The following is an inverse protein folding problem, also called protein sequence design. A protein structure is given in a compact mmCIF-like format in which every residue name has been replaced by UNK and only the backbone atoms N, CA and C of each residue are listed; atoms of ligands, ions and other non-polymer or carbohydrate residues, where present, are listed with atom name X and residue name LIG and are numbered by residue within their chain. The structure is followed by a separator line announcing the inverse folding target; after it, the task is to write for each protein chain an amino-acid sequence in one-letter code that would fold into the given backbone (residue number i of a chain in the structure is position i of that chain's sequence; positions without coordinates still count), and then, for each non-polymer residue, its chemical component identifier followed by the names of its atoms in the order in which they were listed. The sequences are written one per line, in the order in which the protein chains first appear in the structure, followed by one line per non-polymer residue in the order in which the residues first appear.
data_IF_413264967982
#
_entry.id   IF_413264967982
#
_cell.length_a   1.000
_cell.length_b   1.000
_cell.length_c   1.000
_cell.angle_alpha   90.00
_cell.angle_beta   90.00
_cell.angle_gamma   90.00
#
_symmetry.space_group_name_H-M   'P 1'
#
loop_
_entity.id
_entity.type
_entity.pdbx_description
1 polymer ?
#
# COMPACT_ATOMS: atom_id res chain seq x y z
N UNK A 1 -73.50 56.66 1.24
CA UNK A 1 -73.14 57.89 2.65
C UNK A 1 -72.52 57.19 3.53
N UNK A 2 -71.54 57.46 3.74
CA UNK A 2 -70.57 57.13 4.88
C UNK A 2 -70.29 57.43 6.31
N UNK A 3 -70.55 57.28 7.70
CA UNK A 3 -69.76 56.84 8.77
C UNK A 3 -69.87 55.99 9.79
N UNK A 4 -68.35 55.61 9.89
CA UNK A 4 -67.49 56.02 10.68
C UNK A 4 -67.41 55.37 11.95
N UNK A 5 -66.90 54.30 12.18
CA UNK A 5 -65.99 53.59 13.20
C UNK A 5 -65.88 55.52 14.48
N UNK A 6 -65.86 54.42 16.16
CA UNK A 6 -65.31 54.76 17.54
C UNK A 6 -64.70 53.18 18.00
N UNK A 7 -63.74 52.74 18.22
CA UNK A 7 -62.99 52.21 18.97
C UNK A 7 -62.60 52.41 20.43
N UNK A 8 -62.40 51.08 21.50
CA UNK A 8 -61.67 51.37 22.35
C UNK A 8 -62.59 51.20 23.91
N UNK A 9 -62.26 50.53 24.30
CA UNK A 9 -60.87 49.88 25.84
C UNK A 9 -61.84 49.95 27.34
N UNK A 10 -61.70 49.45 28.31
CA UNK A 10 -61.77 49.22 29.28
C UNK A 10 -61.81 48.14 30.09
N UNK A 11 -61.26 46.62 29.65
CA UNK A 11 -61.09 45.64 30.63
C UNK A 11 -59.91 44.81 30.44
N UNK A 12 -58.49 45.35 30.69
CA UNK A 12 -57.38 44.66 30.67
C UNK A 12 -57.04 45.61 31.52
N UNK A 13 -57.29 45.25 33.20
CA UNK A 13 -56.58 45.14 34.40
C UNK A 13 -56.63 44.71 35.40
N UNK A 14 -57.37 43.27 35.63
CA UNK A 14 -57.50 42.51 37.27
C UNK A 14 -57.30 41.24 36.72
N UNK A 15 -56.50 40.90 37.60
CA UNK A 15 -56.21 38.93 37.62
C UNK A 15 -54.78 38.85 36.73
N UNK A 16 -53.76 39.59 36.07
CA UNK A 16 -52.23 39.46 36.25
C UNK A 16 -52.12 39.10 37.71
N UNK A 17 -52.12 38.42 38.49
CA UNK A 17 -51.04 38.00 39.71
C UNK A 17 -51.70 36.75 40.51
N UNK A 18 -52.39 35.01 39.79
CA UNK A 18 -52.42 34.87 40.82
C UNK A 18 -52.45 33.22 39.55
N UNK A 19 -51.48 32.71 40.24
CA UNK A 19 -50.99 31.13 39.62
C UNK A 19 -49.67 31.56 38.66
N UNK A 20 -48.78 31.87 38.60
CA UNK A 20 -47.28 31.19 38.07
C UNK A 20 -46.72 30.10 39.50
N UNK A 21 -47.96 28.88 38.99
CA UNK A 21 -47.45 27.32 39.25
C UNK A 21 -48.26 26.66 38.40
N UNK A 22 -47.39 25.64 38.02
CA UNK A 22 -48.41 24.34 37.45
C UNK A 22 -48.90 24.53 35.82
N UNK A 23 -48.13 24.75 35.18
CA UNK A 23 -47.95 24.40 34.02
C UNK A 23 -46.71 24.09 33.63
N UNK A 24 -46.07 22.36 33.22
CA UNK A 24 -45.28 22.44 32.49
C UNK A 24 -45.92 22.34 31.01
N UNK A 25 -45.10 22.83 30.05
CA UNK A 25 -45.39 23.36 29.40
C UNK A 25 -44.97 21.62 28.18
N UNK A 26 -46.57 21.29 28.45
CA UNK A 26 -46.66 19.76 27.75
C UNK A 26 -46.87 19.91 26.43
N UNK A 27 -45.26 19.30 25.65
CA UNK A 27 -45.67 19.34 24.46
C UNK A 27 -46.31 18.47 23.83
N UNK A 28 -47.85 18.92 23.97
CA UNK A 28 -48.73 17.77 23.29
C UNK A 28 -49.45 18.81 22.46
N UNK A 29 -48.37 19.90 21.13
CA UNK A 29 -48.66 20.63 20.70
C UNK A 29 -48.34 20.61 19.66
N UNK A 30 -48.29 18.89 18.89
CA UNK A 30 -48.04 18.67 17.44
C UNK A 30 -49.02 17.08 17.58
N UNK A 31 -50.18 17.33 16.80
CA UNK A 31 -51.27 15.95 16.73
C UNK A 31 -50.52 15.38 15.19
N UNK A 32 -49.70 13.53 15.67
CA UNK A 32 -48.84 13.45 14.64
C UNK A 32 -49.91 12.93 13.57
N UNK A 33 -51.07 12.69 13.80
CA UNK A 33 -52.01 12.60 12.49
C UNK A 33 -52.39 13.49 11.57
N UNK A 34 -52.70 14.55 12.32
CA UNK A 34 -53.37 15.99 11.64
C UNK A 34 -52.21 16.15 10.49
N UNK A 35 -50.70 16.12 11.16
CA UNK A 35 -49.43 16.50 10.54
C UNK A 35 -49.27 15.19 9.66
N UNK A 36 -49.34 14.14 9.73
CA UNK A 36 -49.29 12.90 8.69
C UNK A 36 -50.42 13.34 7.74
N UNK A 37 -51.26 13.72 7.90
CA UNK A 37 -52.09 14.28 6.53
C UNK A 37 -52.00 15.39 6.04
N UNK A 38 -51.14 16.32 6.43
CA UNK A 38 -50.97 17.27 6.22
C UNK A 38 -49.25 17.34 4.98
N UNK A 39 -48.78 16.02 5.74
CA UNK A 39 -47.70 15.76 4.98
C UNK A 39 -48.42 15.09 3.45
N UNK A 40 -49.06 14.16 4.01
CA UNK A 40 -49.75 13.22 2.72
C UNK A 40 -50.45 14.13 1.95
N UNK A 41 -51.30 15.36 2.27
CA UNK A 41 -51.78 16.00 0.94
C UNK A 41 -50.61 16.92 0.03
N UNK A 42 -49.73 17.62 1.26
CA UNK A 42 -48.45 18.33 0.14
C UNK A 42 -47.69 16.94 -0.38
N UNK A 43 -47.49 15.96 -0.32
CA UNK A 43 -46.88 14.87 -0.89
C UNK A 43 -47.95 14.70 -2.69
N UNK A 44 -48.93 14.53 -2.68
CA UNK A 44 -49.96 13.95 -3.18
C UNK A 44 -50.25 15.75 -4.22
N UNK A 45 -50.76 16.82 -3.42
CA UNK A 45 -51.40 17.81 -3.84
C UNK A 45 -49.98 19.24 -4.65
N UNK A 46 -48.54 19.22 -3.69
CA UNK A 46 -47.74 19.85 -4.30
C UNK A 46 -46.89 19.16 -4.53
N UNK A 47 -46.35 17.91 -4.29
CA UNK A 47 -45.11 17.31 -5.10
C UNK A 47 -45.75 16.61 -5.93
N UNK A 48 -47.32 16.26 -6.50
CA UNK A 48 -47.58 15.62 -7.78
C UNK A 48 -47.65 14.68 -8.07
N UNK A 49 -47.12 13.97 -6.90
CA UNK A 49 -46.89 12.03 -6.80
C UNK A 49 -47.99 11.36 -7.55
N UNK A 50 -48.86 11.82 -7.71
CA UNK A 50 -50.18 10.94 -8.13
C UNK A 50 -49.95 11.05 -10.06
N UNK A 51 -50.08 12.16 -10.14
CA UNK A 51 -49.80 12.68 -11.06
C UNK A 51 -48.81 12.06 -11.92
N UNK A 52 -47.23 12.22 -11.39
CA UNK A 52 -46.10 11.86 -12.09
C UNK A 52 -46.01 9.96 -11.67
N UNK A 53 -47.18 9.87 -11.06
CA UNK A 53 -47.59 8.33 -11.16
C UNK A 53 -48.55 7.56 -12.58
N UNK A 54 -49.29 8.18 -12.86
CA UNK A 54 -50.12 8.16 -13.97
C UNK A 54 -49.38 8.73 -15.16
N UNK A 55 -48.28 9.56 -14.85
CA UNK A 55 -47.93 9.87 -16.26
C UNK A 55 -46.25 8.65 -16.45
N UNK A 56 -46.12 8.50 -15.51
CA UNK A 56 -44.90 7.61 -15.48
C UNK A 56 -45.63 6.04 -16.28
N UNK A 57 -46.89 5.47 -15.28
CA UNK A 57 -47.38 4.30 -15.97
C UNK A 57 -47.88 4.35 -17.69
N UNK A 58 -48.28 5.90 -18.30
CA UNK A 58 -48.70 6.27 -19.23
C UNK A 58 -47.45 6.17 -20.00
N UNK A 59 -45.91 5.96 -19.73
CA UNK A 59 -44.96 5.73 -20.86
C UNK A 59 -45.00 4.20 -21.28
N UNK A 60 -44.48 4.00 -22.83
CA UNK A 60 -43.72 3.39 -23.23
C UNK A 60 -42.90 2.18 -22.48
N UNK A 61 -42.39 1.46 -21.68
CA UNK A 61 -41.47 0.92 -21.50
C UNK A 61 -41.55 -0.20 -21.69
N UNK A 62 -40.21 -1.15 -22.45
CA UNK A 62 -39.25 -2.37 -22.95
C UNK A 62 -39.29 -3.01 -21.02
N UNK A 63 -39.85 -3.72 -20.73
CA UNK A 63 -39.70 -4.52 -19.60
C UNK A 63 -38.44 -5.87 -19.72
N UNK A 64 -37.58 -5.62 -19.51
CA UNK A 64 -36.08 -6.30 -19.42
C UNK A 64 -35.78 -6.80 -18.34
N UNK A 65 -35.94 -8.01 -18.25
CA UNK A 65 -36.23 -8.90 -17.44
C UNK A 65 -34.66 -9.63 -16.96
N UNK A 66 -33.96 -9.30 -15.79
CA UNK A 66 -32.24 -9.40 -15.31
C UNK A 66 -32.97 -10.41 -14.98
N UNK A 67 -31.56 -11.51 -15.90
CA UNK A 67 -31.27 -13.14 -14.96
C UNK A 67 -30.20 -12.61 -14.41
N UNK A 68 -29.67 -12.72 -12.77
CA UNK A 68 -28.87 -12.64 -12.33
C UNK A 68 -27.66 -13.95 -12.59
N UNK A 69 -27.61 -14.53 -13.02
CA UNK A 69 -26.94 -15.48 -13.58
C UNK A 69 -25.98 -15.53 -15.05
N UNK A 70 -26.46 -14.62 -15.94
CA UNK A 70 -26.19 -14.55 -17.23
C UNK A 70 -25.51 -12.81 -16.79
N UNK A 71 -26.32 -12.28 -16.38
CA UNK A 71 -25.09 -10.88 -15.86
C UNK A 71 -24.36 -11.08 -15.49
N UNK A 72 -23.81 -11.72 -14.18
CA UNK A 72 -22.68 -12.23 -13.39
C UNK A 72 -21.62 -12.45 -14.64
N UNK A 73 -22.15 -13.83 -15.35
CA UNK A 73 -21.45 -14.60 -16.29
C UNK A 73 -20.63 -13.31 -17.10
N UNK A 74 -21.88 -12.63 -17.71
CA UNK A 74 -21.18 -11.20 -19.06
C UNK A 74 -20.54 -10.37 -18.41
N UNK A 75 -20.45 -10.43 -17.05
CA UNK A 75 -19.90 -9.16 -16.29
C UNK A 75 -18.44 -9.79 -15.80
N UNK A 76 -18.27 -10.62 -15.67
CA UNK A 76 -16.87 -11.99 -15.78
C UNK A 76 -16.07 -12.02 -17.02
N UNK A 77 -16.75 -12.15 -18.13
CA UNK A 77 -16.26 -11.95 -19.26
C UNK A 77 -15.87 -10.56 -19.70
N UNK A 78 -16.33 -9.44 -19.34
CA UNK A 78 -16.30 -8.09 -19.91
C UNK A 78 -14.84 -7.49 -18.83
N UNK A 79 -14.98 -8.25 -17.51
CA UNK A 79 -13.89 -8.01 -16.81
C UNK A 79 -12.59 -8.92 -16.93
N UNK A 80 -12.43 -10.03 -17.52
CA UNK A 80 -11.61 -10.85 -17.94
C UNK A 80 -10.69 -10.20 -19.18
N UNK A 81 -11.75 -9.67 -20.69
CA UNK A 81 -11.11 -9.13 -21.59
C UNK A 81 -10.53 -7.79 -21.31
N UNK A 82 -11.32 -7.06 -20.28
CA UNK A 82 -10.50 -6.27 -19.77
C UNK A 82 -9.10 -6.07 -19.43
N UNK A 83 -8.58 -7.28 -18.81
CA UNK A 83 -7.29 -7.97 -18.24
C UNK A 83 -6.43 -8.76 -19.32
N UNK A 84 -7.10 -9.09 -20.47
CA UNK A 84 -6.56 -9.71 -21.52
C UNK A 84 -5.70 -8.65 -21.99
N UNK A 85 -6.22 -7.33 -23.03
CA UNK A 85 -5.55 -6.70 -23.49
C UNK A 85 -4.20 -6.03 -22.56
N UNK A 86 -4.39 -5.57 -21.48
CA UNK A 86 -3.71 -5.01 -20.38
C UNK A 86 -2.18 -6.08 -20.37
N UNK A 87 -2.62 -7.07 -20.45
CA UNK A 87 -1.60 -8.01 -20.25
C UNK A 87 -0.29 -8.42 -21.55
N UNK A 88 -1.18 -8.10 -22.57
CA UNK A 88 -0.56 -8.21 -23.82
C UNK A 88 0.34 -6.70 -24.25
N UNK A 89 -0.40 -5.52 -23.74
CA UNK A 89 0.61 -4.70 -23.70
C UNK A 89 1.79 -4.59 -22.52
N UNK A 90 1.67 -5.12 -21.60
CA UNK A 90 2.63 -5.85 -20.37
C UNK A 90 3.56 -6.55 -21.16
N UNK A 91 3.31 -7.32 -21.76
CA UNK A 91 4.13 -8.26 -22.50
C UNK A 91 4.98 -7.65 -23.47
N UNK A 92 4.47 -6.72 -24.19
CA UNK A 92 4.64 -5.57 -25.18
C UNK A 92 5.96 -5.52 -25.09
N UNK A 93 5.65 -4.65 -24.49
CA UNK A 93 6.85 -3.46 -23.29
C UNK A 93 7.90 -4.05 -22.17
N UNK A 94 7.41 -5.17 -22.13
CA UNK A 94 8.40 -6.64 -21.65
C UNK A 94 9.70 -6.43 -22.62
N UNK A 95 9.37 -6.84 -23.77
CA UNK A 95 10.03 -7.59 -24.96
C UNK A 95 11.12 -6.48 -25.53
N UNK A 96 10.53 -5.17 -25.14
CA UNK A 96 11.28 -3.57 -25.35
C UNK A 96 12.36 -3.44 -24.31
N UNK A 97 12.12 -3.67 -23.58
CA UNK A 97 12.81 -2.94 -22.32
C UNK A 97 13.70 -4.53 -22.65
N UNK A 98 13.32 -5.71 -22.42
CA UNK A 98 14.69 -6.69 -22.43
C UNK A 98 15.40 -6.22 -23.79
N UNK A 99 14.98 -6.20 -24.95
CA UNK A 99 15.73 -5.68 -26.10
C UNK A 99 16.43 -4.52 -25.93
N UNK A 100 15.92 -3.78 -25.39
CA UNK A 100 16.95 -2.42 -24.89
C UNK A 100 17.79 -2.81 -23.88
N UNK A 101 18.11 -3.46 -23.16
CA UNK A 101 18.93 -4.19 -21.94
C UNK A 101 19.75 -4.63 -22.56
N UNK A 102 19.73 -6.02 -23.62
CA UNK A 102 20.57 -6.31 -24.26
C UNK A 102 21.35 -5.66 -25.49
N UNK A 103 20.73 -4.65 -25.72
CA UNK A 103 21.96 -3.44 -26.93
C UNK A 103 22.81 -2.37 -25.67
N UNK A 104 23.30 -2.83 -24.42
CA UNK A 104 24.09 -2.03 -23.40
C UNK A 104 25.04 -2.31 -23.88
N UNK A 105 25.91 -1.01 -24.10
CA UNK A 105 27.62 -1.04 -24.72
C UNK A 105 27.19 -0.59 -25.86
N UNK A 106 26.58 -0.81 -26.73
CA UNK A 106 26.92 -0.41 -28.37
C UNK A 106 26.09 0.88 -28.64
N UNK A 107 27.17 1.46 -28.34
CA UNK A 107 27.62 3.22 -28.84
C UNK A 107 26.77 4.14 -28.95
N UNK A 108 25.02 4.44 -27.99
CA UNK A 108 24.22 5.54 -28.28
C UNK A 108 24.23 5.86 -27.04
N UNK A 109 24.96 6.83 -26.77
CA UNK A 109 24.56 8.26 -25.88
C UNK A 109 23.48 9.19 -26.76
N UNK A 110 22.32 8.63 -26.44
CA UNK A 110 21.20 9.23 -26.64
C UNK A 110 20.57 10.21 -25.53
N UNK A 111 20.37 11.67 -25.36
CA UNK A 111 20.55 12.28 -23.98
C UNK A 111 19.40 11.35 -23.06
N UNK A 112 19.05 10.91 -21.85
CA UNK A 112 18.11 10.56 -21.21
C UNK A 112 17.43 11.36 -21.40
N UNK A 113 15.41 10.62 -21.11
CA UNK A 113 14.63 11.26 -20.98
C UNK A 113 14.68 12.53 -20.02
N UNK A 114 14.15 13.55 -20.14
CA UNK A 114 14.39 14.63 -18.97
C UNK A 114 13.22 14.04 -17.16
N UNK A 115 14.08 14.86 -16.23
CA UNK A 115 13.16 14.14 -15.48
C UNK A 115 12.00 14.79 -15.46
N UNK A 116 10.80 14.08 -15.02
CA UNK A 116 9.54 14.31 -14.82
C UNK A 116 9.20 15.90 -13.68
N UNK A 117 9.92 16.11 -12.88
CA UNK A 117 10.38 17.10 -11.94
C UNK A 117 10.53 18.44 -13.04
N UNK A 118 10.95 18.35 -14.44
CA UNK A 118 11.99 19.20 -15.37
C UNK A 118 10.85 19.22 -16.24
N UNK A 119 9.85 18.91 -16.16
CA UNK A 119 9.01 18.72 -17.12
C UNK A 119 9.22 20.35 -18.26
N UNK A 120 8.23 20.35 -19.69
CA UNK A 120 8.32 22.01 -19.84
C UNK A 120 6.64 21.80 -19.58
N UNK A 121 6.02 22.35 -18.78
CA UNK A 121 4.75 23.03 -18.97
C UNK A 121 4.13 23.07 -19.26
N UNK A 122 4.94 23.59 -21.01
CA UNK A 122 3.99 24.30 -21.67
C UNK A 122 3.66 23.19 -22.46
N UNK A 123 3.98 22.09 -22.92
CA UNK A 123 3.90 20.83 -23.82
C UNK A 123 3.02 20.21 -23.27
N UNK A 124 2.44 20.02 -22.02
CA UNK A 124 1.06 19.99 -21.29
C UNK A 124 0.14 20.02 -21.73
N UNK A 125 -0.90 19.32 -22.17
CA UNK A 125 -2.01 18.99 -22.73
C UNK A 125 -3.31 18.89 -22.03
N UNK A 126 -4.29 19.08 -21.22
CA UNK A 126 -5.16 18.25 -20.87
C UNK A 126 -5.50 17.19 -21.56
N UNK A 127 -5.35 15.95 -21.06
CA UNK A 127 -6.38 14.81 -21.61
C UNK A 127 -7.46 14.08 -20.62
N UNK A 128 -8.41 13.70 -21.16
CA UNK A 128 -9.82 13.17 -20.79
C UNK A 128 -9.35 11.97 -20.55
N UNK A 129 -8.61 10.60 -20.60
CA UNK A 129 -8.34 10.03 -20.27
C UNK A 129 -7.78 9.86 -19.32
N UNK A 130 -6.56 10.70 -19.10
CA UNK A 130 -5.62 10.55 -17.80
C UNK A 130 -6.24 12.01 -16.57
N UNK A 131 -6.93 13.07 -17.20
CA UNK A 131 -8.15 13.75 -16.02
C UNK A 131 -7.04 14.75 -15.93
N UNK A 132 -5.87 14.75 -16.30
CA UNK A 132 -4.49 15.51 -15.99
C UNK A 132 -4.37 16.39 -17.17
N UNK A 133 -2.97 16.94 -17.09
CA UNK A 133 -2.22 17.99 -18.38
C UNK A 133 -1.02 16.65 -18.67
N UNK A 134 -0.93 16.57 -19.68
CA UNK A 134 -0.12 15.49 -20.46
C UNK A 134 0.69 15.87 -21.36
N UNK A 135 2.36 15.53 -21.83
CA UNK A 135 2.51 15.46 -22.70
C UNK A 135 2.93 13.64 -23.44
N UNK A 136 1.75 13.83 -24.66
CA UNK A 136 1.66 12.49 -25.23
C UNK A 136 2.93 12.15 -26.43
N UNK A 137 4.03 13.20 -26.27
CA UNK A 137 4.68 13.06 -27.49
C UNK A 137 6.32 12.93 -26.98
N UNK A 138 6.34 13.19 -25.66
CA UNK A 138 7.69 12.65 -24.92
C UNK A 138 7.53 11.66 -23.67
N UNK A 139 7.95 11.20 -23.46
CA UNK A 139 8.46 10.24 -21.76
C UNK A 139 9.52 10.81 -20.78
N UNK A 140 9.72 10.92 -19.70
CA UNK A 140 9.71 11.47 -18.55
C UNK A 140 10.49 10.44 -17.90
N UNK A 141 11.84 10.37 -16.87
CA UNK A 141 12.17 9.55 -15.80
C UNK A 141 11.81 10.62 -14.37
N UNK A 142 12.09 9.33 -13.72
CA UNK A 142 12.24 9.51 -12.06
C UNK A 142 13.54 8.76 -11.68
N UNK A 143 14.55 9.67 -11.39
CA UNK A 143 15.83 9.00 -10.65
C UNK A 143 15.65 9.54 -9.14
N UNK A 144 15.59 8.14 -8.41
CA UNK A 144 15.99 7.97 -7.15
C UNK A 144 17.48 8.79 -6.72
N UNK A 145 17.14 9.73 -5.63
CA UNK A 145 18.42 10.25 -4.76
C UNK A 145 19.42 8.83 -4.17
N UNK A 146 19.11 7.67 -4.46
CA UNK A 146 19.52 6.31 -3.98
C UNK A 146 20.20 5.87 -5.08
N UNK A 147 20.21 6.23 -6.62
CA UNK A 147 20.56 5.64 -7.80
C UNK A 147 21.98 5.76 -7.58
N UNK A 148 22.46 4.30 -8.67
CA UNK A 148 23.81 4.64 -8.61
C UNK A 148 24.48 5.85 -9.22
N UNK A 149 25.37 6.19 -9.23
CA UNK A 149 26.08 7.04 -10.40
C UNK A 149 26.13 6.04 -12.27
N UNK A 150 25.31 7.25 -12.99
CA UNK A 150 24.89 6.99 -14.57
C UNK A 150 24.17 5.72 -14.28
N UNK A 151 23.04 5.90 -13.62
CA UNK A 151 22.10 4.31 -13.94
C UNK A 151 21.91 4.30 -15.58
N UNK A 152 21.52 3.30 -15.66
CA UNK A 152 20.55 2.85 -17.18
C UNK A 152 19.60 3.40 -17.49
N UNK A 153 19.25 4.14 -18.33
CA UNK A 153 18.32 4.40 -19.48
C UNK A 153 17.70 3.57 -20.27
N UNK A 154 16.52 3.53 -20.67
CA UNK A 154 15.83 2.87 -22.05
C UNK A 154 16.03 3.53 -22.94
N UNK A 155 16.56 2.57 -24.10
CA UNK A 155 16.62 3.43 -25.33
C UNK A 155 15.34 4.14 -25.98
N UNK A 156 15.21 4.46 -27.76
CA UNK A 156 14.52 4.79 -27.80
C UNK A 156 13.33 3.85 -28.46
N UNK A 157 13.78 2.46 -28.70
CA UNK A 157 12.84 1.72 -29.29
C UNK A 157 11.83 1.34 -28.40
N UNK A 158 11.97 1.57 -27.20
CA UNK A 158 11.39 1.61 -25.94
C UNK A 158 10.26 2.63 -25.94
N UNK A 159 10.77 4.13 -26.27
CA UNK A 159 10.00 5.07 -26.41
C UNK A 159 8.55 4.92 -27.48
N UNK A 160 9.37 4.27 -28.83
CA UNK A 160 8.42 3.96 -29.88
C UNK A 160 7.44 3.04 -29.89
N UNK A 161 7.78 1.69 -28.76
CA UNK A 161 6.90 0.50 -28.61
C UNK A 161 5.95 1.41 -27.68
N UNK A 162 5.79 2.27 -26.75
CA UNK A 162 4.98 2.67 -26.22
C UNK A 162 3.99 3.46 -27.05
N UNK A 163 4.36 4.59 -27.71
CA UNK A 163 3.73 5.24 -28.82
C UNK A 163 3.06 4.55 -29.69
N UNK A 164 3.49 3.70 -29.96
CA UNK A 164 2.56 2.16 -30.80
C UNK A 164 1.22 1.71 -30.11
N UNK A 165 1.47 1.37 -28.97
CA UNK A 165 0.85 0.73 -27.60
C UNK A 165 -0.04 1.97 -27.82
N UNK A 166 -0.28 3.01 -27.62
CA UNK A 166 -0.86 4.50 -27.08
C UNK A 166 -2.20 4.43 -28.20
N UNK A 167 -1.10 4.20 -29.42
CA UNK A 167 -1.97 4.57 -30.95
C UNK A 167 -2.98 2.95 -30.88
N UNK A 168 -2.54 2.13 -30.53
CA UNK A 168 -3.66 0.73 -30.38
C UNK A 168 -4.57 0.58 -29.08
N UNK A 169 -4.05 1.06 -28.33
CA UNK A 169 -5.13 0.66 -27.49
C UNK A 169 -5.36 2.51 -26.45
N UNK A 170 -5.77 2.97 -27.03
CA UNK A 170 -5.99 4.23 -26.41
C UNK A 170 -6.31 4.81 -25.20
N UNK A 171 -7.15 3.18 -24.37
CA UNK A 171 -7.75 3.51 -23.13
C UNK A 171 -6.63 2.69 -21.95
N UNK A 172 -5.45 2.94 -22.59
CA UNK A 172 -4.15 2.17 -22.08
C UNK A 172 -3.82 3.52 -21.12
N UNK A 173 -3.67 3.68 -19.61
CA UNK A 173 -3.31 4.50 -19.15
C UNK A 173 -1.55 4.37 -18.90
N UNK A 174 -1.24 4.67 -17.74
CA UNK A 174 0.42 4.46 -17.80
C UNK A 174 0.75 3.96 -17.71
N UNK A 175 2.10 3.98 -18.75
CA UNK A 175 3.23 3.30 -18.76
C UNK A 175 4.45 3.26 -18.20
N UNK A 176 4.91 2.68 -17.52
CA UNK A 176 6.13 2.91 -17.11
C UNK A 176 7.12 1.93 -16.47
N UNK A 177 8.44 1.93 -16.32
CA UNK A 177 9.07 1.03 -16.10
C UNK A 177 9.86 1.05 -14.86
N UNK A 178 10.44 0.70 -14.26
CA UNK A 178 11.44 0.81 -13.06
C UNK A 178 11.86 -0.36 -12.73
N UNK A 179 13.37 0.43 -12.53
CA UNK A 179 14.68 -0.35 -12.68
C UNK A 179 15.03 -0.81 -11.13
N UNK A 180 15.63 -1.92 -10.74
CA UNK A 180 17.01 -2.14 -9.83
C UNK A 180 17.60 -1.15 -9.49
N UNK A 181 18.35 -0.30 -10.21
CA UNK A 181 18.96 0.64 -10.08
C UNK A 181 18.15 1.92 -9.73
N UNK A 182 16.78 1.98 -9.29
CA UNK A 182 16.01 3.21 -8.39
C UNK A 182 15.65 4.03 -10.06
N UNK A 183 15.71 3.93 -11.40
CA UNK A 183 15.35 4.71 -12.37
C UNK A 183 13.68 4.26 -12.50
N UNK A 184 13.01 5.18 -13.03
CA UNK A 184 11.85 5.00 -13.32
C UNK A 184 11.19 5.57 -14.41
N UNK A 185 11.40 5.27 -15.95
CA UNK A 185 10.35 5.26 -16.97
C UNK A 185 8.77 5.64 -16.84
N UNK A 186 8.57 7.00 -17.16
CA UNK A 186 6.73 7.33 -17.45
C UNK A 186 6.86 7.87 -18.51
N UNK A 187 5.48 7.54 -19.02
CA UNK A 187 4.72 7.63 -20.13
C UNK A 187 3.33 7.91 -19.82
N UNK A 188 2.19 8.78 -20.54
CA UNK A 188 3.24 10.25 -20.81
C UNK A 188 3.81 11.20 -19.79
N UNK A 189 4.63 12.19 -20.06
CA UNK A 189 5.28 13.34 -19.43
C UNK A 189 4.01 14.15 -18.48
N UNK A 190 3.78 14.07 -17.27
CA UNK A 190 3.19 15.29 -16.30
C UNK A 190 3.63 15.93 -16.07
N UNK A 191 2.75 16.83 -15.10
CA UNK A 191 3.58 18.33 -14.14
C UNK A 191 3.93 16.93 -12.54
N UNK A 192 5.23 16.95 -12.55
CA UNK A 192 5.43 16.23 -11.17
C UNK A 192 6.51 17.38 -10.30
N UNK A 193 5.32 17.52 -9.48
CA UNK A 193 5.29 18.50 -8.42
C UNK A 193 6.38 17.86 -7.01
N UNK A 194 6.73 16.59 -7.39
CA UNK A 194 7.91 16.48 -6.45
C UNK A 194 9.42 16.52 -6.18
N UNK A 195 10.08 16.84 -5.30
CA UNK A 195 11.73 16.65 -5.95
C UNK A 195 12.09 15.36 -6.18
N UNK A 196 12.98 15.72 -7.58
CA UNK A 196 13.73 14.48 -8.43
C UNK A 196 13.98 13.69 -7.62
N UNK A 197 14.72 13.70 -6.88
CA UNK A 197 15.36 13.02 -5.98
C UNK A 197 14.90 12.33 -5.29
N UNK A 198 12.85 12.53 -4.35
CA UNK A 198 12.53 11.74 -4.03
C UNK A 198 11.74 10.38 -3.66
N UNK A 199 11.87 10.15 -5.37
CA UNK A 199 10.93 9.59 -5.40
C UNK A 199 11.63 7.76 -5.54
N UNK A 200 11.88 7.36 -5.32
CA UNK A 200 12.44 5.81 -5.31
C UNK A 200 11.24 4.71 -5.67
N UNK A 201 11.30 4.27 -7.09
CA UNK A 201 9.93 3.56 -7.59
C UNK A 201 10.15 2.06 -6.87
N UNK A 202 11.75 1.79 -6.02
CA UNK A 202 11.61 0.16 -5.71
C UNK A 202 10.95 0.33 -3.87
N UNK A 203 10.89 0.86 -3.50
CA UNK A 203 9.97 1.23 -2.37
C UNK A 203 8.29 1.43 -2.41
N UNK A 204 7.77 0.89 -3.77
CA UNK A 204 6.40 1.18 -4.33
C UNK A 204 6.02 -0.47 -4.02
N UNK A 205 4.40 -0.13 -3.51
CA UNK A 205 3.69 -1.16 -3.79
C UNK A 205 4.04 -2.03 -4.64
N UNK A 206 3.59 -1.35 -5.81
CA UNK A 206 4.08 -1.89 -7.97
C UNK A 206 5.51 -2.86 -7.82
N UNK A 207 6.20 -2.53 -7.86
CA UNK A 207 7.47 -2.84 -7.51
C UNK A 207 7.47 -3.75 -6.89
N UNK A 208 7.54 -3.92 -5.39
CA UNK A 208 7.32 -4.57 -4.73
C UNK A 208 7.03 -6.05 -4.98
N UNK A 209 5.39 -5.84 -5.01
CA UNK A 209 4.37 -7.27 -5.65
C UNK A 209 5.26 -7.84 -7.08
N UNK A 210 5.55 -7.41 -7.79
CA UNK A 210 6.45 -7.75 -9.05
C UNK A 210 7.80 -8.25 -8.51
N UNK A 211 9.07 -7.17 -8.27
CA UNK A 211 10.15 -8.42 -7.13
C UNK A 211 10.04 -9.60 -6.66
N UNK A 212 9.17 -9.42 -5.63
CA UNK A 212 8.96 -10.37 -5.13
C UNK A 212 7.09 -11.05 -4.52
N UNK A 213 6.55 -11.91 -5.77
CA UNK A 213 5.09 -11.48 -5.66
C UNK A 213 5.04 -13.02 -4.73
N UNK A 214 5.54 -13.51 -4.20
CA UNK A 214 5.43 -14.57 -2.51
C UNK A 214 5.19 -13.42 -1.65
N UNK A 215 4.37 -14.00 -1.01
CA UNK A 215 3.91 -13.43 0.66
C UNK A 215 5.13 -13.86 1.78
N UNK A 216 5.77 -13.64 2.39
CA UNK A 216 6.55 -13.51 3.23
C UNK A 216 6.35 -13.01 4.70
N UNK A 217 6.90 -14.28 5.33
CA UNK A 217 6.81 -14.17 6.85
C UNK A 217 8.32 -13.47 7.51
N UNK A 218 7.77 -12.18 8.14
CA UNK A 218 9.06 -11.50 8.41
C UNK A 218 8.23 -10.95 9.96
N UNK A 219 10.08 -11.43 10.63
CA UNK A 219 9.97 -11.17 12.04
C UNK A 219 10.94 -10.10 12.11
N UNK A 220 10.65 -8.77 13.00
CA UNK A 220 11.76 -8.05 13.38
C UNK A 220 12.12 -8.41 14.90
N UNK A 221 13.23 -8.43 14.80
CA UNK A 221 13.92 -8.68 16.40
C UNK A 221 14.99 -7.40 16.28
N UNK A 222 14.49 -6.76 17.20
CA UNK A 222 15.29 -5.11 18.00
C UNK A 222 16.20 -5.91 19.06
N UNK A 223 16.95 -5.03 19.24
CA UNK A 223 18.03 -5.22 20.51
C UNK A 223 17.47 -4.81 21.56
N UNK A 224 16.12 -5.48 22.29
CA UNK A 224 15.17 -4.38 23.07
C UNK A 224 14.31 -5.68 24.11
N UNK A 225 14.45 -6.91 23.55
CA UNK A 225 14.47 -8.16 23.83
C UNK A 225 12.73 -8.15 23.25
N UNK A 226 12.20 -7.24 22.30
CA UNK A 226 10.74 -7.72 21.77
C UNK A 226 10.67 -8.49 20.72
N UNK A 227 9.37 -9.10 20.54
CA UNK A 227 8.97 -9.60 18.82
C UNK A 227 7.88 -9.55 18.75
N UNK A 228 7.31 -9.18 18.03
CA UNK A 228 5.86 -9.74 17.35
C UNK A 228 5.34 -10.25 15.66
N UNK A 229 4.65 -10.88 15.88
CA UNK A 229 3.92 -11.57 14.38
C UNK A 229 2.48 -10.98 14.43
N UNK A 230 2.21 -10.64 13.47
CA UNK A 230 0.98 -9.77 12.95
C UNK A 230 0.95 -9.47 11.41
N UNK A 231 -0.31 -9.96 10.91
CA UNK A 231 -0.43 -9.58 9.51
C UNK A 231 -0.52 -8.14 9.16
N UNK A 232 0.18 -7.70 7.82
CA UNK A 232 0.56 -6.78 7.63
C UNK A 232 -0.39 -5.80 6.66
N UNK A 233 -1.38 -5.30 7.90
CA UNK A 233 -2.41 -4.45 7.79
C UNK A 233 -2.22 -3.23 8.16
N UNK A 234 -3.11 -2.12 7.59
CA UNK A 234 -2.42 -0.46 7.86
C UNK A 234 -2.61 0.00 9.09
N UNK A 235 -3.50 -0.74 10.01
CA UNK A 235 -3.90 -0.88 11.85
C UNK A 235 -2.73 -1.73 11.92
N UNK A 236 -2.48 -3.08 11.74
CA UNK A 236 -1.16 -3.56 12.68
C UNK A 236 -0.06 -2.49 12.41
N UNK A 237 0.01 -2.51 10.84
CA UNK A 237 1.40 -1.21 10.71
C UNK A 237 1.67 -0.67 11.48
N UNK A 238 0.52 0.37 12.05
CA UNK A 238 0.40 1.51 12.68
C UNK A 238 0.85 1.17 14.00
N UNK A 239 -0.05 -0.01 14.52
CA UNK A 239 0.35 -0.13 16.00
C UNK A 239 1.70 -0.36 16.14
N UNK A 240 2.69 -1.11 15.60
CA UNK A 240 3.79 -1.46 15.42
C UNK A 240 4.77 -0.32 15.00
N UNK A 241 4.60 0.40 14.77
CA UNK A 241 5.01 1.66 14.59
C UNK A 241 4.82 2.33 15.95
N UNK A 242 3.77 2.38 16.36
CA UNK A 242 3.57 3.07 17.93
C UNK A 242 4.37 2.36 18.37
N UNK A 243 4.70 1.09 18.89
CA UNK A 243 5.30 0.13 19.36
C UNK A 243 6.58 0.42 19.34
N UNK A 244 7.00 0.09 18.38
CA UNK A 244 8.63 0.37 17.77
C UNK A 244 9.07 1.88 18.20
N UNK A 245 8.52 3.10 18.10
CA UNK A 245 8.41 4.28 19.27
C UNK A 245 8.74 4.77 20.71
N UNK A 246 7.85 3.68 20.85
CA UNK A 246 8.24 3.64 22.20
C UNK A 246 9.13 2.35 23.10
N UNK A 247 9.52 1.95 22.50
CA UNK A 247 11.12 0.86 22.91
C UNK A 247 12.17 1.92 23.30
N UNK A 248 12.20 1.56 24.60
CA UNK A 248 13.28 2.15 26.26
C UNK A 248 14.50 1.29 25.44
N UNK A 249 15.29 1.04 25.47
CA UNK A 249 16.22 -0.32 25.41
C UNK A 249 16.76 -0.24 27.01
N UNK A 250 17.01 -1.50 27.41
CA UNK A 250 17.01 -1.74 28.69
C UNK A 250 17.74 -2.97 28.73
N UNK A 251 19.08 -3.06 29.31
CA UNK A 251 19.09 -4.62 30.16
C UNK A 251 20.52 -5.02 29.33
N UNK A 252 20.41 -6.33 29.00
CA UNK A 252 21.32 -7.10 28.44
C UNK A 252 21.31 -7.42 27.23
N UNK A 253 22.01 -7.34 26.17
CA UNK A 253 22.14 -8.05 24.72
C UNK A 253 21.85 -9.64 24.55
N UNK A 254 21.19 -10.33 24.09
CA UNK A 254 20.89 -12.06 24.87
C UNK A 254 20.47 -12.69 23.22
N UNK A 255 21.26 -12.87 22.38
CA UNK A 255 21.06 -13.28 21.00
C UNK A 255 20.69 -14.89 20.69
N UNK A 256 20.91 -15.70 22.21
CA UNK A 256 19.93 -17.04 21.85
C UNK A 256 18.47 -16.80 21.87
N UNK A 257 18.35 -16.02 22.99
CA UNK A 257 16.58 -16.03 23.47
C UNK A 257 15.88 -15.14 22.03
N UNK A 258 16.58 -14.17 21.58
CA UNK A 258 16.27 -13.26 20.59
C UNK A 258 15.82 -14.37 19.21
N UNK A 259 16.93 -15.04 19.03
CA UNK A 259 16.57 -16.14 17.82
C UNK A 259 15.49 -17.17 18.27
N UNK A 260 15.45 -17.68 19.42
CA UNK A 260 14.42 -18.74 20.07
C UNK A 260 13.00 -17.80 20.03
N UNK A 261 13.27 -17.60 20.21
CA UNK A 261 11.61 -16.42 20.22
C UNK A 261 11.52 -16.14 18.78
N UNK A 262 12.23 -15.28 17.87
CA UNK A 262 12.00 -15.30 16.48
C UNK A 262 11.22 -16.28 15.68
N UNK A 263 12.39 -17.64 15.70
CA UNK A 263 12.05 -18.98 15.66
C UNK A 263 10.74 -19.60 15.96
N UNK A 264 10.30 -19.23 17.07
CA UNK A 264 8.95 -20.00 17.78
C UNK A 264 7.94 -19.06 16.44
N UNK A 265 8.12 -17.92 16.63
CA UNK A 265 6.89 -16.94 15.89
C UNK A 265 6.60 -17.68 14.45
N UNK A 266 7.69 -18.00 14.28
CA UNK A 266 7.57 -18.31 12.41
C UNK A 266 7.39 -19.55 12.07
N UNK A 267 7.44 -20.70 13.30
CA UNK A 267 6.70 -22.09 13.63
C UNK A 267 5.58 -22.21 13.69
N UNK A 268 5.33 -20.52 14.49
CA UNK A 268 3.28 -20.99 15.01
C UNK A 268 2.70 -20.03 13.53
N UNK A 269 3.57 -20.06 12.59
CA UNK A 269 2.93 -19.16 11.26
C UNK A 269 2.16 -20.58 10.77
N UNK A 270 3.41 -21.73 10.35
CA UNK A 270 3.29 -22.67 9.94
C UNK A 270 1.74 -23.43 9.98
N UNK A 271 2.06 -23.42 11.36
CA UNK A 271 1.01 -24.50 12.28
C UNK A 271 -0.57 -23.95 12.09
N UNK A 272 -1.15 -22.45 11.59
CA UNK A 272 -2.50 -22.45 11.13
C UNK A 272 -2.51 -22.11 10.09
N UNK A 273 -1.85 -22.69 8.96
CA UNK A 273 -2.15 -22.78 8.04
C UNK A 273 -1.73 -23.74 6.93
N UNK A 274 -1.92 -25.00 7.04
CA UNK A 274 -1.90 -26.36 6.49
C UNK A 274 -1.70 -26.20 4.80
N UNK A 275 -2.76 -25.09 4.57
CA UNK A 275 -3.23 -25.49 3.16
C UNK A 275 -1.98 -24.13 2.24
N UNK A 276 -1.53 -23.71 3.13
CA UNK A 276 -0.63 -22.46 2.63
C UNK A 276 0.73 -23.19 1.44
N UNK A 277 0.79 -22.54 0.37
CA UNK A 277 2.21 -22.65 -0.15
C UNK A 277 3.51 -22.49 0.32
N UNK A 278 4.50 -22.85 0.36
CA UNK A 278 5.51 -22.60 1.05
C UNK A 278 5.80 -21.16 1.17
N UNK A 279 6.12 -19.98 2.41
CA UNK A 279 6.65 -18.91 2.16
C UNK A 279 8.16 -18.90 2.51
N UNK A 280 8.51 -18.10 1.77
CA UNK A 280 9.75 -17.72 2.25
C UNK A 280 9.64 -16.94 3.65
N UNK A 281 11.11 -17.18 4.86
CA UNK A 281 10.64 -16.81 5.96
C UNK A 281 11.70 -16.02 6.50
N UNK A 282 11.42 -14.33 6.77
CA UNK A 282 12.90 -13.51 7.05
C UNK A 282 13.07 -13.28 8.59
N UNK A 283 13.94 -13.30 9.56
CA UNK A 283 14.44 -12.62 10.08
C UNK A 283 15.04 -11.53 9.90
N UNK A 284 14.32 -10.09 10.27
CA UNK A 284 15.17 -9.36 10.13
C UNK A 284 16.23 -8.79 12.23
N UNK A 285 17.70 -9.13 11.89
CA UNK A 285 17.63 -9.11 13.25
C UNK A 285 18.78 -7.43 13.16
N UNK A 286 18.45 -6.45 14.75
CA UNK A 286 18.92 -5.15 14.32
C UNK A 286 19.19 -5.55 16.05
N UNK A 287 21.00 -4.46 16.06
CA UNK A 287 21.69 -4.49 17.41
C UNK A 287 22.91 -3.54 16.63
N UNK A 288 23.21 -2.80 18.00
CA UNK A 288 24.30 -1.82 18.05
C UNK A 288 25.43 -2.19 18.58
N UNK A 289 25.14 -3.63 19.73
CA UNK A 289 26.53 -4.11 20.03
C UNK A 289 26.37 -5.93 20.12
N UNK A 290 27.11 -6.58 20.65
CA UNK A 290 27.50 -7.87 20.46
C UNK A 290 26.54 -8.50 21.43
N UNK A 291 27.09 -9.68 21.58
CA UNK A 291 25.94 -10.83 22.72
C UNK A 291 26.70 -9.71 24.18
N UNK A 292 26.19 -10.21 25.19
CA UNK A 292 26.75 -10.09 26.53
C UNK A 292 27.74 -11.14 26.40
N UNK A 293 28.92 -10.61 27.33
CA UNK A 293 30.09 -11.10 27.61
C UNK A 293 29.49 -12.77 28.59
N UNK A 294 28.46 -13.21 28.97
CA UNK A 294 27.93 -13.83 29.81
C UNK A 294 26.95 -14.99 28.91
N UNK A 295 26.95 -14.79 27.32
CA UNK A 295 26.71 -15.57 26.40
C UNK A 295 27.10 -16.15 25.48
N UNK A 296 27.98 -17.53 25.59
CA UNK A 296 28.72 -18.15 24.64
C UNK A 296 27.58 -17.90 23.33
N UNK A 297 29.18 -18.19 22.26
CA UNK A 297 28.24 -17.83 20.65
C UNK A 297 28.28 -19.29 20.18
N UNK A 298 28.51 -19.94 20.26
CA UNK A 298 28.04 -21.71 20.19
C UNK A 298 26.60 -22.05 20.39
N UNK A 299 26.55 -21.67 21.50
CA UNK A 299 24.45 -21.90 21.60
C UNK A 299 23.89 -20.95 20.97
N UNK A 300 24.66 -19.69 20.37
CA UNK A 300 23.12 -18.51 20.26
C UNK A 300 23.59 -19.84 18.07
N UNK A 301 24.38 -20.09 17.44
CA UNK A 301 24.61 -21.02 16.62
C UNK A 301 24.09 -21.77 16.38
N UNK A 302 24.21 -22.97 17.36
CA UNK A 302 23.03 -24.27 17.64
C UNK A 302 21.69 -24.37 17.66
N UNK A 303 21.20 -23.30 18.38
CA UNK A 303 19.92 -22.19 18.45
C UNK A 303 19.29 -21.87 16.72
N UNK A 304 20.02 -21.43 16.18
CA UNK A 304 19.49 -20.79 14.78
C UNK A 304 20.00 -22.35 13.68
N UNK A 305 20.70 -22.85 14.18
CA UNK A 305 20.88 -24.58 13.15
C UNK A 305 19.29 -25.18 13.63
N UNK A 306 19.65 -25.55 14.38
CA UNK A 306 18.57 -26.57 15.03
C UNK A 306 17.03 -26.30 15.45
N UNK A 307 16.78 -24.45 15.09
CA UNK A 307 15.43 -24.49 14.90
C UNK A 307 15.23 -24.36 13.30
N UNK A 308 16.52 -23.65 12.41
CA UNK A 308 15.98 -23.53 10.74
C UNK A 308 15.56 -24.73 10.54
N UNK A 309 16.44 -25.82 10.60
CA UNK A 309 16.56 -27.22 10.44
C UNK A 309 15.02 -27.85 10.69
N UNK A 310 14.37 -27.51 11.60
CA UNK A 310 12.58 -27.37 11.89
C UNK A 310 11.65 -26.57 11.01
N UNK A 311 12.23 -26.03 9.99
CA UNK A 311 12.05 -25.06 9.33
C UNK A 311 12.22 -25.83 7.84
N UNK A 312 12.76 -26.99 7.73
CA UNK A 312 13.52 -26.96 6.23
C UNK A 312 14.56 -25.98 5.96
N UNK A 313 15.21 -25.51 6.58
CA UNK A 313 16.42 -25.02 6.33
C UNK A 313 15.50 -23.18 5.60
N UNK A 314 14.69 -22.90 5.31
CA UNK A 314 13.80 -22.02 4.50
C UNK A 314 13.65 -20.57 5.55
N UNK A 315 14.64 -20.20 6.55
CA UNK A 315 14.63 -19.25 6.89
C UNK A 315 15.81 -18.43 6.39
N UNK A 316 15.68 -17.17 6.15
CA UNK A 316 16.80 -16.16 5.82
C UNK A 316 17.30 -15.38 7.21
N UNK A 317 18.39 -15.21 6.90
CA UNK A 317 18.55 -14.24 8.38
C UNK A 317 19.22 -13.09 8.16
N UNK A 318 18.35 -11.54 8.33
CA UNK A 318 19.33 -10.73 7.63
C UNK A 318 19.59 -9.78 8.93
N UNK A 319 21.04 -8.85 8.71
CA UNK A 319 21.33 -8.30 9.62
C UNK A 319 22.12 -7.41 9.62
N UNK A 320 21.57 -6.44 10.57
CA UNK A 320 21.86 -5.02 10.74
C UNK A 320 22.47 -4.69 11.96
N UNK A 321 24.19 -4.11 11.90
CA UNK A 321 24.21 -3.60 12.66
C UNK A 321 24.37 -1.46 12.77
N UNK A 322 24.15 -0.87 13.38
CA UNK A 322 23.54 0.38 13.90
C UNK A 322 24.69 0.62 14.71
N UNK A 323 25.43 2.02 14.33
CA UNK A 323 25.85 3.04 14.75
C UNK A 323 27.40 2.41 14.53
N UNK A 324 28.19 2.67 15.68
CA UNK A 324 30.11 2.60 15.45
C UNK A 324 30.09 0.80 15.80
N UNK A 325 29.65 -0.13 14.64
CA UNK A 325 29.75 -1.34 15.42
C UNK A 325 31.33 -1.69 15.00
N UNK A 326 31.75 -2.33 16.15
CA UNK A 326 33.04 -2.85 16.58
C UNK A 326 33.54 -4.57 15.53
N UNK A 327 34.88 -4.68 15.30
CA UNK A 327 34.92 -5.71 13.98
C UNK A 327 34.32 -6.96 14.66
N UNK A 328 34.44 -7.54 15.97
CA UNK A 328 33.99 -8.72 16.72
C UNK A 328 32.40 -8.80 16.58
N UNK A 329 31.76 -7.45 16.94
CA UNK A 329 30.14 -7.73 16.40
C UNK A 329 29.75 -7.77 14.96
N UNK A 330 31.17 -7.31 13.90
CA UNK A 330 30.71 -7.30 12.59
C UNK A 330 30.70 -9.22 12.23
N UNK A 331 31.74 -9.32 12.46
CA UNK A 331 31.92 -10.44 12.43
C UNK A 331 30.94 -11.59 13.02
N UNK A 332 30.74 -11.85 13.90
CA UNK A 332 29.21 -12.30 14.44
C UNK A 332 28.26 -12.14 13.86
N UNK A 333 27.67 -10.90 13.21
CA UNK A 333 26.63 -10.83 12.63
C UNK A 333 26.52 -11.13 11.08
N UNK A 334 27.85 -11.29 10.43
CA UNK A 334 28.21 -11.37 9.05
C UNK A 334 28.01 -12.91 9.23
N UNK A 335 28.47 -13.86 10.04
CA UNK A 335 28.22 -14.72 10.10
C UNK A 335 26.96 -15.58 10.79
N UNK A 336 26.04 -15.01 11.52
CA UNK A 336 25.10 -15.18 11.44
C UNK A 336 23.86 -15.13 10.11
N UNK A 337 24.19 -13.74 9.70
CA UNK A 337 23.93 -13.58 8.37
C UNK A 337 23.98 -15.12 7.25
N UNK A 338 25.22 -15.66 7.27
CA UNK A 338 25.22 -16.54 6.43
C UNK A 338 25.19 -17.94 6.82
N UNK A 339 24.58 -18.06 8.42
CA UNK A 339 24.51 -19.28 8.99
C UNK A 339 25.89 -20.03 8.98
N UNK A 340 27.02 -19.53 9.54
CA UNK A 340 28.55 -20.44 9.55
C UNK A 340 28.28 -20.86 11.21
N UNK A 341 27.59 -22.16 11.05
CA UNK A 341 27.85 -22.92 12.08
C UNK A 341 29.10 -22.96 12.64
N UNK A 342 29.97 -23.45 11.57
CA UNK A 342 30.78 -24.92 11.37
C UNK A 342 31.91 -24.05 12.35
N UNK A 343 32.39 -22.77 12.19
CA UNK A 343 33.06 -21.49 12.58
C UNK A 343 33.05 -21.59 14.36
N UNK A 344 31.80 -21.97 14.95
CA UNK A 344 31.51 -21.99 16.37
C UNK A 344 31.53 -23.57 16.64
N UNK A 345 32.24 -24.46 15.93
CA UNK A 345 32.30 -25.67 16.54
C UNK A 345 30.96 -26.66 16.51
N UNK A 346 29.54 -25.53 16.03
CA UNK A 346 28.21 -26.71 15.46
C UNK A 346 28.19 -27.20 14.05
N UNK A 347 28.47 -28.37 14.32
CA UNK A 347 28.14 -29.09 13.19
C UNK A 347 26.91 -28.48 12.13
N UNK A 348 26.70 -28.37 10.55
CA UNK A 348 25.91 -28.09 9.69
C UNK A 348 25.78 -29.59 9.14
N UNK A 349 24.15 -28.89 9.33
CA UNK A 349 22.98 -30.11 9.20
C UNK A 349 22.34 -29.52 7.85
N UNK A 350 22.54 -30.01 6.24
CA UNK A 350 22.06 -29.75 4.94
C UNK A 350 20.56 -30.93 4.91
N UNK A 351 20.38 -32.07 5.53
CA UNK A 351 19.44 -32.70 5.79
C UNK A 351 18.03 -32.68 4.98
N UNK A 352 17.55 -31.56 5.25
CA UNK A 352 16.16 -30.95 4.78
C UNK A 352 15.97 -29.83 3.62
N UNK A 353 17.52 -29.96 2.80
CA UNK A 353 17.98 -28.73 1.91
C UNK A 353 19.22 -27.78 2.58
N UNK A 354 19.41 -27.42 1.85
CA UNK A 354 20.76 -26.13 1.48
C UNK A 354 19.71 -24.74 2.59
N UNK A 355 20.78 -24.30 3.09
CA UNK A 355 20.22 -22.83 3.81
C UNK A 355 20.45 -21.91 2.77
N UNK A 356 19.93 -20.63 2.98
CA UNK A 356 20.02 -19.44 2.06
C UNK A 356 20.84 -18.47 2.48
N UNK A 357 21.67 -18.06 1.93
CA UNK A 357 22.44 -17.06 3.23
C UNK A 357 21.92 -15.69 2.60
N UNK A 358 21.65 -15.14 3.91
CA UNK A 358 21.39 -13.59 4.39
C UNK A 358 22.75 -12.59 3.41
N UNK A 359 22.32 -11.49 4.65
CA UNK A 359 23.25 -10.00 4.08
C UNK A 359 23.63 -9.75 5.55
N UNK A 360 24.41 -9.15 6.19
CA UNK A 360 24.66 -7.90 6.66
C UNK A 360 25.01 -6.68 6.16
N UNK A 361 24.14 -5.76 6.66
CA UNK A 361 24.47 -4.40 6.63
C UNK A 361 24.80 -3.48 7.40
N UNK A 362 26.12 -2.40 7.42
CA UNK A 362 25.84 -1.73 8.22
C UNK A 362 25.21 -0.48 8.18
N UNK A 363 24.44 0.28 9.22
CA UNK A 363 23.73 0.79 9.37
C UNK A 363 24.72 2.35 10.28
N UNK A 364 25.72 3.17 9.38
CA UNK A 364 25.86 4.81 10.28
C UNK A 364 24.72 5.17 10.94
N UNK A 365 25.71 6.14 12.49
CA UNK A 365 24.86 6.98 12.77
C UNK A 365 24.63 7.95 11.77
N UNK A 366 23.48 8.74 11.11
CA UNK A 366 23.38 9.44 10.48
C UNK A 366 23.97 11.08 10.50
#
# INVERSE_FOLDING_TARGET
MAKKIIDRSNVVHYCFLCVVSLWQANAGLLDPISIGNELQKFSRDALGTDQMQVYFNGLQYHKQTLNGEDLKTQLAIKLADKFKARFEVTKRLKRAVEASYARRGIGNTTPAAKECCKADLSMLKYNENFRCSVDMDNMCVKISGRAPPNPVHLDEGVFREIKEISRLYPFIKWQYFASDEGVMTNFPVYHDKDECSEYDPRYRPFYVETATPEAKDVVLVIDTSASMLALAVPANIRCLKEYVTGLNPHGKTHYKRAFQKAFSLLKASITADETAKPKKRVILFLTDGAPSEDEPRGPIFQTIRDMNLQLNNSVIILTFGFGSVDQNTREILQDIAVQNTARYNVSVNSSVGDITPGIFTPVPDS
#
